data_IF_529736693870
#
_entry.id   IF_529736693870
#
_cell.length_a   1.000
_cell.length_b   1.000
_cell.length_c   1.000
_cell.angle_alpha   90.00
_cell.angle_beta   90.00
_cell.angle_gamma   90.00
#
_symmetry.space_group_name_H-M   'P 1'
#
loop_
_entity.id
_entity.type
_entity.pdbx_description
1 polymer ?
#
# COMPACT_ATOMS: atom_id res chain seq x y z
N UNK A 1 7.57 11.37 2.37
CA UNK A 1 7.54 10.20 3.34
C UNK A 1 8.91 10.60 4.61
N UNK A 2 8.80 10.27 5.54
CA UNK A 2 9.80 10.78 6.29
C UNK A 2 10.92 9.96 6.44
N UNK A 3 12.12 10.99 6.13
CA UNK A 3 13.54 10.61 6.50
C UNK A 3 13.89 10.30 7.66
N UNK A 4 14.30 8.79 7.67
CA UNK A 4 14.75 8.12 9.03
C UNK A 4 16.30 8.33 9.48
N UNK A 5 16.89 8.01 10.67
CA UNK A 5 17.54 7.77 11.23
C UNK A 5 18.27 6.57 12.00
N UNK A 6 19.02 6.40 11.59
CA UNK A 6 19.82 5.01 12.64
C UNK A 6 19.82 5.75 14.00
N UNK A 7 18.89 4.54 14.93
CA UNK A 7 19.11 5.11 16.77
C UNK A 7 20.68 4.66 17.21
N UNK A 8 21.43 3.85 16.37
CA UNK A 8 22.87 3.41 16.54
C UNK A 8 23.66 4.41 16.34
N UNK A 9 23.64 4.56 15.06
CA UNK A 9 24.77 6.02 14.44
C UNK A 9 24.47 7.50 14.02
N UNK A 10 22.78 7.51 13.79
CA UNK A 10 22.64 8.57 13.43
C UNK A 10 22.68 8.71 11.94
N UNK A 11 23.24 8.17 11.48
CA UNK A 11 23.20 7.75 9.80
C UNK A 11 21.66 7.85 8.93
N UNK A 12 21.60 9.03 7.57
CA UNK A 12 20.09 8.96 7.38
C UNK A 12 19.35 7.50 6.73
N UNK A 13 18.69 6.88 7.07
CA UNK A 13 18.45 5.66 6.44
C UNK A 13 16.83 6.12 5.54
N UNK A 14 16.65 4.55 4.89
CA UNK A 14 15.29 4.55 4.22
C UNK A 14 14.27 3.82 4.61
N UNK A 15 13.25 3.81 4.35
CA UNK A 15 11.41 2.73 5.03
C UNK A 15 12.19 1.93 4.96
N UNK A 16 12.49 1.13 3.43
CA UNK A 16 12.96 0.08 3.07
C UNK A 16 14.16 -0.71 3.83
N UNK A 17 15.04 0.25 4.40
CA UNK A 17 16.02 -0.38 4.57
C UNK A 17 16.12 -1.72 5.47
N UNK A 18 16.84 -2.59 5.40
CA UNK A 18 16.84 -3.42 6.54
C UNK A 18 18.16 -3.73 7.71
N UNK A 19 19.27 -3.12 7.23
CA UNK A 19 20.23 -2.82 7.63
C UNK A 19 21.07 -1.41 7.60
N UNK A 20 21.81 -0.31 8.52
CA UNK A 20 22.27 0.43 8.15
C UNK A 20 23.84 0.00 7.69
N UNK A 21 24.09 1.04 6.64
CA UNK A 21 25.26 1.01 5.68
C UNK A 21 26.66 1.66 6.74
N UNK A 22 26.30 2.41 7.27
CA UNK A 22 27.25 2.60 8.20
C UNK A 22 27.80 1.62 9.74
N UNK A 23 26.93 1.34 10.31
CA UNK A 23 26.70 0.53 11.62
C UNK A 23 26.89 -1.13 11.47
N UNK A 24 26.45 -1.05 9.96
CA UNK A 24 25.80 -2.62 10.29
C UNK A 24 25.11 -3.16 11.44
N UNK A 25 23.86 -2.36 11.77
CA UNK A 25 22.48 -2.53 13.01
C UNK A 25 21.62 -3.08 12.08
N UNK A 26 20.81 -4.31 12.36
CA UNK A 26 19.55 -4.22 11.61
C UNK A 26 18.34 -3.58 11.94
N UNK A 27 17.46 -3.16 10.86
CA UNK A 27 16.97 -2.10 11.15
C UNK A 27 15.33 -2.73 10.89
N UNK A 28 14.56 -2.28 11.42
CA UNK A 28 13.01 -2.63 11.17
C UNK A 28 11.80 -1.67 11.70
N UNK A 29 10.74 -1.06 10.62
CA UNK A 29 10.03 -0.83 10.94
C UNK A 29 8.95 -0.84 11.94
N UNK A 30 8.89 -0.05 12.85
CA UNK A 30 8.00 -0.13 14.28
C UNK A 30 6.65 0.62 13.66
N UNK A 31 5.67 0.11 13.61
CA UNK A 31 4.09 0.54 13.17
C UNK A 31 3.84 1.35 14.11
N UNK A 32 3.76 0.89 15.37
CA UNK A 32 3.42 1.84 16.98
C UNK A 32 4.74 3.08 16.87
N UNK A 33 4.97 3.19 16.71
CA UNK A 33 6.36 4.27 16.48
C UNK A 33 6.33 5.38 15.59
N UNK A 34 5.40 4.27 14.69
CA UNK A 34 5.65 5.35 13.54
C UNK A 34 7.11 5.68 12.67
N UNK A 35 8.30 4.80 13.41
CA UNK A 35 9.82 4.80 13.19
C UNK A 35 10.47 3.82 12.55
N UNK A 36 11.73 3.99 11.72
CA UNK A 36 12.56 3.03 11.30
C UNK A 36 13.43 2.53 12.58
N UNK A 37 13.94 1.68 13.42
CA UNK A 37 14.82 1.56 14.70
C UNK A 37 15.66 0.69 14.34
N UNK A 38 16.69 0.57 14.69
CA UNK A 38 17.76 0.02 15.12
C UNK A 38 17.74 -0.98 16.07
N UNK A 39 18.05 -2.34 15.66
CA UNK A 39 18.20 -3.22 16.41
C UNK A 39 19.01 -4.09 17.34
N UNK A 40 19.18 -4.54 18.23
CA UNK A 40 20.34 -5.73 18.37
C UNK A 40 19.46 -7.19 18.48
N UNK A 41 19.95 -8.05 18.19
CA UNK A 41 19.80 -9.42 18.42
C UNK A 41 19.51 -9.92 19.99
N UNK A 42 18.78 -10.51 20.54
CA UNK A 42 18.94 -10.77 21.69
C UNK A 42 18.29 -12.71 21.57
N UNK A 43 18.08 -12.77 23.00
CA UNK A 43 17.70 -14.63 22.68
C UNK A 43 16.41 -14.68 22.32
N UNK A 44 16.51 -16.15 22.18
CA UNK A 44 15.01 -16.65 21.26
C UNK A 44 14.93 -15.76 20.18
N UNK A 45 15.39 -16.18 18.92
CA UNK A 45 15.27 -15.03 17.79
C UNK A 45 14.48 -13.46 17.99
N UNK A 46 14.72 -12.94 18.89
CA UNK A 46 14.36 -11.83 19.50
C UNK A 46 15.08 -10.59 18.67
N UNK A 47 14.51 -9.56 19.31
CA UNK A 47 15.70 -8.06 19.20
C UNK A 47 14.94 -7.11 20.21
N UNK A 48 16.04 -6.15 20.65
CA UNK A 48 15.82 -5.04 21.06
C UNK A 48 16.28 -4.06 20.39
N UNK A 49 15.43 -2.96 20.87
CA UNK A 49 15.71 -1.76 20.09
C UNK A 49 16.73 -0.31 20.44
N UNK A 50 17.73 -0.15 19.73
CA UNK A 50 18.89 0.73 20.28
C UNK A 50 17.81 2.15 21.10
N UNK A 51 18.57 2.63 22.05
CA UNK A 51 17.73 4.11 22.47
C UNK A 51 18.59 5.50 21.24
N UNK A 52 18.08 6.57 21.42
CA UNK A 52 18.59 7.70 20.17
C UNK A 52 20.13 8.13 21.16
N UNK A 53 20.97 7.53 21.65
CA UNK A 53 21.91 7.89 22.22
C UNK A 53 23.10 6.50 21.50
N UNK A 54 22.24 5.18 21.16
CA UNK A 54 23.46 4.19 20.64
C UNK A 54 23.68 3.38 21.99
N UNK A 55 22.65 3.32 22.95
CA UNK A 55 22.61 2.35 23.66
C UNK A 55 20.92 1.45 24.03
N UNK A 56 21.24 0.53 24.36
CA UNK A 56 20.24 -0.80 24.53
C UNK A 56 19.19 -0.39 25.18
N UNK A 57 18.46 -0.11 24.92
CA UNK A 57 17.24 0.61 25.98
C UNK A 57 16.87 -0.50 26.77
N UNK A 58 16.92 0.20 27.75
CA UNK A 58 16.54 -0.70 29.36
C UNK A 58 14.94 -1.34 29.24
N UNK A 59 14.09 -1.18 28.33
CA UNK A 59 13.01 -1.76 27.92
C UNK A 59 13.02 -3.10 27.80
N UNK A 60 12.20 -3.92 28.45
CA UNK A 60 12.03 -5.33 28.57
C UNK A 60 11.44 -5.74 27.03
N UNK A 61 10.99 -5.12 26.58
CA UNK A 61 10.22 -4.68 25.28
C UNK A 61 10.81 -5.90 24.19
N UNK A 62 10.26 -6.57 23.48
CA UNK A 62 11.32 -7.15 22.64
C UNK A 62 10.67 -7.83 21.40
N UNK A 63 11.24 -7.77 20.04
CA UNK A 63 10.59 -7.52 18.47
C UNK A 63 10.76 -9.01 17.99
N UNK A 64 10.28 -9.12 16.96
CA UNK A 64 10.43 -10.16 15.95
C UNK A 64 9.95 -9.43 14.16
N UNK A 65 10.52 -10.13 13.29
CA UNK A 65 9.87 -9.42 12.34
C UNK A 65 8.80 -10.21 11.77
N UNK A 66 8.36 -9.03 10.76
CA UNK A 66 7.30 -10.29 10.10
C UNK A 66 7.76 -11.41 8.87
N UNK A 67 6.95 -12.68 9.29
CA UNK A 67 7.68 -13.83 8.73
C UNK A 67 7.67 -13.62 7.10
N UNK A 68 7.26 -12.67 6.62
CA UNK A 68 7.87 -12.10 4.95
C UNK A 68 9.25 -11.12 4.70
N UNK A 69 9.81 -11.25 6.17
CA UNK A 69 11.11 -10.72 6.11
C UNK A 69 11.79 -12.14 5.25
N UNK A 70 11.61 -13.11 5.99
CA UNK A 70 12.06 -14.40 4.87
C UNK A 70 12.61 -14.17 3.43
N UNK A 71 11.71 -13.45 2.90
CA UNK A 71 11.51 -13.29 1.40
C UNK A 71 12.21 -12.09 0.86
N UNK A 72 12.65 -11.33 1.81
CA UNK A 72 13.27 -9.74 1.98
C UNK A 72 11.85 -8.70 1.36
N UNK A 73 11.08 -9.09 1.35
CA UNK A 73 9.70 -7.93 1.14
C UNK A 73 9.21 -7.39 2.09
N UNK A 74 9.46 -7.83 2.99
CA UNK A 74 9.40 -6.65 4.41
C UNK A 74 10.28 -6.83 5.36
N UNK A 75 10.48 -5.19 6.26
CA UNK A 75 10.74 -4.88 6.96
C UNK A 75 10.43 -4.94 8.63
N UNK A 76 9.24 -4.78 8.26
CA UNK A 76 8.20 -4.79 9.49
C UNK A 76 8.08 -5.68 10.87
N UNK A 77 8.16 -4.84 11.93
CA UNK A 77 8.44 -5.70 13.73
C UNK A 77 7.01 -5.80 13.50
N UNK A 78 6.85 -6.77 14.67
CA UNK A 78 5.49 -7.09 15.14
C UNK A 78 6.37 -7.17 17.17
N UNK A 79 5.81 -7.10 18.38
CA UNK A 79 6.00 -7.28 19.70
C UNK A 79 6.41 -8.91 19.37
N UNK A 80 7.77 -9.66 20.19
CA UNK A 80 7.61 -11.22 19.69
C UNK A 80 6.43 -11.83 20.77
N UNK A 81 6.01 -11.20 21.55
CA UNK A 81 4.88 -11.81 22.63
C UNK A 81 3.56 -11.84 21.39
N UNK A 82 3.98 -11.33 20.34
CA UNK A 82 2.76 -11.10 19.66
C UNK A 82 2.51 -12.95 18.73
N UNK A 83 1.28 -13.68 19.25
CA UNK A 83 0.95 -14.74 18.78
C UNK A 83 0.94 -14.78 16.48
N UNK A 84 0.57 -13.86 16.31
CA UNK A 84 0.81 -13.78 14.63
C UNK A 84 1.97 -13.40 14.36
N UNK A 85 2.23 -14.31 12.74
CA UNK A 85 3.05 -14.13 12.11
C UNK A 85 3.08 -12.83 11.55
N UNK A 86 2.57 -12.13 10.51
CA UNK A 86 2.62 -11.09 10.28
C UNK A 86 2.53 -9.65 10.42
N UNK A 87 2.71 -8.73 9.90
CA UNK A 87 2.33 -7.07 10.63
C UNK A 87 1.66 -6.86 10.02
N UNK A 88 1.18 -5.63 10.37
CA UNK A 88 -0.29 -4.96 10.06
C UNK A 88 -1.08 -5.09 8.69
N UNK A 89 0.59 -4.40 7.80
CA UNK A 89 0.26 -4.42 6.63
C UNK A 89 0.46 -5.94 5.28
N UNK A 90 1.48 -6.78 5.91
CA UNK A 90 1.80 -8.02 5.54
C UNK A 90 -0.23 -8.98 5.85
N UNK A 91 -0.79 -8.93 6.68
CA UNK A 91 -2.15 -9.05 7.38
C UNK A 91 -2.97 -9.14 6.59
N UNK A 92 -2.68 -8.09 5.49
CA UNK A 92 -4.08 -7.69 4.46
C UNK A 92 -3.85 -8.15 3.65
N UNK A 93 -2.83 -9.37 3.29
CA UNK A 93 -3.01 -10.32 2.16
C UNK A 93 -3.44 -11.00 2.08
N UNK A 94 -4.66 -11.06 1.24
CA UNK A 94 -5.29 -12.99 1.21
C UNK A 94 -4.28 -13.86 -0.04
N UNK A 95 -4.02 -13.17 -0.85
CA UNK A 95 -3.76 -13.86 -1.77
C UNK A 95 -2.08 -13.38 -2.46
N UNK A 96 -0.88 -14.06 -2.68
CA UNK A 96 -0.11 -13.90 -3.03
C UNK A 96 0.26 -14.26 -4.82
N UNK A 97 1.21 -14.20 -5.32
CA UNK A 97 1.39 -14.57 -6.32
C UNK A 97 2.41 -16.18 -6.11
N UNK A 98 2.28 -17.32 -6.99
CA UNK A 98 3.09 -18.15 -7.04
C UNK A 98 4.93 -17.60 -7.20
N UNK A 99 5.82 -17.77 -6.13
CA UNK A 99 6.47 -17.33 -6.18
C UNK A 99 7.92 -18.27 -6.10
N UNK A 100 7.13 -19.82 -6.46
CA UNK A 100 8.08 -20.41 -7.52
C UNK A 100 8.33 -20.44 -8.90
N UNK A 101 7.69 -19.51 -9.37
CA UNK A 101 7.29 -19.04 -10.62
C UNK A 101 8.47 -17.67 -11.15
N UNK A 102 9.47 -17.94 -12.48
CA UNK A 102 10.23 -16.90 -12.40
C UNK A 102 9.72 -15.56 -12.12
N UNK A 103 10.53 -14.96 -11.88
CA UNK A 103 10.38 -13.33 -11.87
C UNK A 103 9.20 -13.12 -10.89
N UNK A 104 8.50 -13.70 -10.23
CA UNK A 104 7.03 -13.97 -9.41
C UNK A 104 7.56 -12.49 -7.56
N UNK A 105 8.61 -13.48 -7.30
CA UNK A 105 9.13 -12.72 -6.06
C UNK A 105 9.82 -11.18 -6.26
N UNK A 106 10.48 -11.50 -7.36
CA UNK A 106 10.63 -9.58 -7.96
C UNK A 106 9.73 -8.88 -7.79
N UNK A 107 8.25 -9.33 -8.48
CA UNK A 107 7.47 -8.78 -8.67
C UNK A 107 6.71 -7.96 -7.64
N UNK A 108 6.14 -9.45 -6.76
CA UNK A 108 5.53 -8.99 -5.55
C UNK A 108 6.64 -8.21 -4.57
N UNK A 109 7.68 -8.39 -4.53
CA UNK A 109 8.87 -7.18 -4.08
C UNK A 109 8.25 -6.16 -3.71
N UNK A 110 8.17 -5.29 -5.32
CA UNK A 110 7.67 -4.61 -5.86
C UNK A 110 6.70 -4.17 -5.59
N UNK A 111 5.35 -4.79 -5.51
CA UNK A 111 4.19 -4.96 -4.75
C UNK A 111 4.25 -4.22 -3.60
N UNK A 112 5.15 -5.46 -2.71
CA UNK A 112 4.80 -4.81 -1.23
C UNK A 112 5.38 -3.11 -0.90
N UNK A 113 6.49 -3.18 -1.43
CA UNK A 113 7.26 -1.71 -1.06
C UNK A 113 6.23 -0.84 -1.11
N UNK A 114 5.28 -1.01 -2.55
CA UNK A 114 4.29 0.28 -2.80
C UNK A 114 2.86 -0.33 -1.41
N UNK A 115 2.72 -1.30 -1.43
CA UNK A 115 1.70 -1.85 -0.07
C UNK A 115 2.29 -0.58 1.36
N UNK A 116 3.03 -1.13 1.61
CA UNK A 116 3.99 -0.99 2.58
C UNK A 116 3.47 0.94 2.89
N UNK A 117 3.91 1.52 1.97
CA UNK A 117 3.94 3.06 1.77
C UNK A 117 2.48 3.38 1.85
N UNK A 118 1.25 2.79 1.63
CA UNK A 118 0.64 3.07 1.50
C UNK A 118 -0.35 2.73 2.83
N UNK A 119 0.04 1.33 3.68
CA UNK A 119 0.00 1.48 4.98
C UNK A 119 0.46 2.36 6.24
N UNK A 120 1.53 3.18 5.69
CA UNK A 120 2.25 3.80 6.85
C UNK A 120 1.34 5.15 6.22
N UNK A 121 1.15 5.32 5.27
CA UNK A 121 0.28 6.58 4.93
C UNK A 121 -1.11 6.66 5.52
N UNK A 122 -1.52 5.90 5.84
CA UNK A 122 -3.16 5.43 6.20
C UNK A 122 -3.07 5.50 8.10
N UNK A 123 -2.15 4.65 8.59
CA UNK A 123 -1.33 4.77 9.88
C UNK A 123 -0.72 6.27 10.24
N UNK A 124 -0.51 6.84 9.38
CA UNK A 124 -0.42 8.53 10.00
C UNK A 124 -1.85 9.56 9.65
N UNK A 125 -2.21 9.17 8.73
CA UNK A 125 -3.53 10.01 9.01
C UNK A 125 -4.51 8.87 10.19
N UNK A 126 -4.05 8.16 10.36
CA UNK A 126 -5.23 7.38 11.54
C UNK A 126 -6.24 7.07 11.39
N UNK A 127 -6.49 6.26 9.88
CA UNK A 127 -7.49 5.87 9.16
C UNK A 127 -7.50 4.17 9.66
N UNK A 128 -8.89 3.62 10.21
CA UNK A 128 -8.86 2.39 10.57
C UNK A 128 -7.97 1.39 9.18
N UNK A 129 -6.65 0.57 10.30
CA UNK A 129 -6.18 -0.30 8.64
C UNK A 129 -6.64 -1.68 9.79
N UNK A 130 -8.00 -2.07 9.19
CA UNK A 130 -8.80 -3.74 10.08
C UNK A 130 -8.66 -4.17 8.74
N UNK A 131 -8.32 -5.94 8.39
CA UNK A 131 -8.20 -7.16 7.78
C UNK A 131 -9.19 -7.54 7.63
N UNK A 132 -9.47 -8.08 6.38
CA UNK A 132 -11.05 -9.30 5.90
C UNK A 132 -11.04 -10.43 7.00
N UNK A 133 -9.67 -10.12 7.67
CA UNK A 133 -9.76 -12.11 8.31
C UNK A 133 -10.10 -10.85 10.01
N UNK A 134 -10.37 -10.15 10.23
CA UNK A 134 -11.03 -9.73 11.73
C UNK A 134 -12.41 -8.98 11.37
N UNK A 135 -12.38 -8.45 9.73
CA UNK A 135 -13.75 -7.98 9.58
C UNK A 135 -14.08 -8.31 8.37
N UNK A 136 -14.75 -9.42 7.93
CA UNK A 136 -15.24 -10.28 6.42
C UNK A 136 -15.98 -8.75 5.58
N UNK A 137 -16.88 -8.00 5.98
CA UNK A 137 -17.71 -7.13 5.83
C UNK A 137 -16.75 -5.71 5.14
N UNK A 138 -16.21 -5.49 6.34
CA UNK A 138 -16.00 -4.12 6.60
C UNK A 138 -13.98 -3.54 5.92
N UNK A 139 -13.62 -4.97 6.56
CA UNK A 139 -11.89 -5.06 6.55
C UNK A 139 -11.04 -4.91 4.85
N UNK A 140 -10.10 -4.78 4.69
CA UNK A 140 -9.48 -4.47 3.73
C UNK A 140 -8.39 -5.45 3.40
N UNK A 141 -8.50 -6.11 2.39
CA UNK A 141 -7.69 -7.50 1.68
C UNK A 141 -6.62 -6.85 0.75
N UNK A 142 -5.62 -7.44 -0.09
CA UNK A 142 -5.21 -7.53 -0.87
C UNK A 142 -5.44 -9.00 -1.85
N UNK A 143 -5.29 -8.72 -3.05
CA UNK A 143 -4.99 -10.13 -4.34
C UNK A 143 -4.43 -9.86 -4.98
N UNK A 144 -3.16 -10.21 -4.69
CA UNK A 144 -1.73 -10.13 -5.84
C UNK A 144 -2.02 -11.45 -6.80
N UNK A 145 -2.41 -11.23 -7.51
CA UNK A 145 -2.41 -12.00 -8.90
C UNK A 145 -1.72 -11.94 -10.57
N UNK A 146 -1.28 -13.40 -10.95
CA UNK A 146 -0.88 -13.74 -12.20
C UNK A 146 -1.63 -13.72 -13.27
N UNK A 147 -1.79 -13.14 -14.09
CA UNK A 147 -2.59 -13.60 -15.73
C UNK A 147 -2.20 -15.15 -16.39
N UNK A 148 -3.21 -15.64 -16.10
CA UNK A 148 -3.12 -17.55 -16.73
C UNK A 148 -3.00 -16.76 -17.90
N UNK A 149 -1.77 -16.96 -18.65
CA UNK A 149 -1.29 -17.08 -19.68
C UNK A 149 -2.31 -17.94 -20.73
N UNK A 150 -3.24 -18.94 -20.46
CA UNK A 150 -4.42 -19.90 -21.17
C UNK A 150 -5.73 -19.41 -20.80
N UNK A 151 -6.01 -18.18 -19.99
CA UNK A 151 -7.55 -17.84 -19.57
C UNK A 151 -7.70 -16.91 -20.88
N UNK A 152 -8.65 -16.52 -21.53
CA UNK A 152 -8.99 -15.73 -21.83
C UNK A 152 -9.59 -14.48 -21.34
N UNK A 153 -9.74 -14.37 -20.20
CA UNK A 153 -10.02 -13.09 -19.32
C UNK A 153 -8.96 -12.64 -18.99
N UNK A 154 -9.04 -11.39 -19.22
CA UNK A 154 -8.26 -10.25 -18.26
C UNK A 154 -8.34 -9.84 -16.90
N UNK A 155 -7.20 -10.30 -16.34
CA UNK A 155 -6.99 -9.66 -14.63
C UNK A 155 -7.21 -8.29 -14.60
N UNK A 156 -8.33 -7.42 -14.60
CA UNK A 156 -8.37 -6.40 -14.18
C UNK A 156 -7.98 -6.10 -12.60
N UNK A 157 -7.06 -4.71 -12.69
CA UNK A 157 -6.74 -4.35 -11.26
C UNK A 157 -7.97 -3.31 -10.76
N UNK A 158 -8.58 -3.75 -9.82
CA UNK A 158 -10.17 -2.79 -9.10
C UNK A 158 -10.36 -3.31 -7.45
N UNK A 159 -11.28 -2.65 -7.21
CA UNK A 159 -11.63 -2.28 -5.83
C UNK A 159 -13.13 -2.96 -5.78
N UNK A 160 -13.45 -4.26 -4.98
CA UNK A 160 -14.52 -4.65 -4.95
C UNK A 160 -14.62 -4.88 -3.43
N UNK A 161 -15.40 -4.10 -2.33
CA UNK A 161 -15.89 -4.17 -0.85
C UNK A 161 -14.65 -4.02 -0.41
N UNK A 162 -13.72 -3.54 -0.17
CA UNK A 162 -12.41 -3.33 0.54
C UNK A 162 -11.37 -4.63 0.34
N UNK A 163 -11.41 -5.28 -1.04
CA UNK A 163 -11.13 -6.19 -1.49
C UNK A 163 -10.26 -5.55 -2.88
N UNK A 164 -9.06 -5.32 -2.80
CA UNK A 164 -8.22 -4.58 -3.57
C UNK A 164 -7.13 -5.98 -4.37
N UNK A 165 -7.71 -6.04 -5.86
CA UNK A 165 -7.28 -7.00 -6.58
C UNK A 165 -5.98 -6.13 -7.60
N UNK A 166 -4.78 -6.63 -7.60
CA UNK A 166 -3.71 -6.18 -8.38
C UNK A 166 -3.19 -6.90 -9.21
N UNK A 167 -3.04 -7.17 -10.35
CA UNK A 167 -2.32 -7.64 -11.20
C UNK A 167 -1.08 -7.91 -11.30
N UNK A 168 0.09 -8.66 -11.04
CA UNK A 168 1.34 -8.65 -10.55
C UNK A 168 1.94 -8.09 -11.70
N UNK A 169 1.79 -7.95 -12.91
CA UNK A 169 2.52 -7.10 -13.95
C UNK A 169 2.47 -6.07 -13.58
N UNK A 170 1.73 -5.15 -12.93
CA UNK A 170 1.52 -3.49 -12.92
C UNK A 170 3.19 -3.27 -12.09
N UNK A 171 3.96 -4.11 -11.74
CA UNK A 171 5.20 -4.02 -10.96
C UNK A 171 6.26 -3.94 -11.88
N UNK A 172 5.52 -4.62 -13.38
CA UNK A 172 7.07 -4.11 -14.23
C UNK A 172 6.99 -2.78 -15.07
N UNK A 173 7.58 -2.11 -15.03
CA UNK A 173 7.81 -0.37 -15.44
C UNK A 173 7.45 -0.62 -16.99
N UNK A 174 7.85 -1.62 -17.91
CA UNK A 174 7.56 -1.51 -19.20
C UNK A 174 5.99 -1.69 -19.46
N UNK A 175 5.18 -2.88 -18.53
CA UNK A 175 4.22 -3.03 -18.60
C UNK A 175 3.36 -1.63 -18.62
N UNK A 176 3.59 -1.21 -17.24
CA UNK A 176 2.77 -0.18 -16.43
C UNK A 176 3.04 1.00 -17.27
N UNK A 177 4.19 1.56 -18.24
CA UNK A 177 4.24 2.70 -18.95
C UNK A 177 3.49 2.44 -20.67
N UNK A 178 3.27 1.22 -20.59
CA UNK A 178 2.16 0.67 -22.01
C UNK A 178 0.90 1.22 -21.81
N UNK A 179 0.59 0.89 -20.40
CA UNK A 179 -0.86 1.34 -19.51
C UNK A 179 -1.03 2.55 -19.61
N UNK A 180 -0.32 3.24 -19.23
CA UNK A 180 -0.10 4.59 -19.36
C UNK A 180 -0.15 5.31 -20.71
N UNK A 181 0.33 4.76 -21.23
CA UNK A 181 0.40 5.74 -22.67
C UNK A 181 -0.86 5.46 -23.38
N UNK A 182 -1.76 4.06 -23.19
CA UNK A 182 -3.02 3.87 -23.62
C UNK A 182 -4.26 4.49 -23.48
N UNK A 183 -3.57 4.64 -21.53
CA UNK A 183 -4.95 5.18 -21.20
C UNK A 183 -4.60 6.68 -20.91
N UNK A 184 -3.79 7.32 -21.81
CA UNK A 184 -3.04 9.34 -21.83
C UNK A 184 -3.02 9.41 -20.15
N UNK A 185 -3.02 8.64 -19.47
CA UNK A 185 -3.02 9.53 -17.91
C UNK A 185 -1.57 9.91 -17.70
N UNK A 186 -1.15 10.77 -17.13
CA UNK A 186 0.03 11.73 -16.89
C UNK A 186 0.60 10.91 -15.87
N UNK A 187 0.19 9.59 -14.73
CA UNK A 187 1.19 9.73 -13.93
C UNK A 187 0.54 8.22 -13.47
N UNK A 188 1.16 7.47 -13.78
CA UNK A 188 0.73 5.56 -12.51
C UNK A 188 1.86 4.72 -12.77
N UNK A 189 1.94 4.63 -11.32
CA UNK A 189 2.51 4.07 -10.62
C UNK A 189 2.01 3.00 -9.17
N UNK A 190 2.38 1.96 -9.51
CA UNK A 190 1.47 1.03 -8.11
C UNK A 190 1.23 2.04 -6.86
N UNK A 191 2.02 2.49 -6.47
CA UNK A 191 1.41 3.17 -5.02
C UNK A 191 0.56 4.14 -5.26
N UNK A 192 0.21 4.43 -6.36
CA UNK A 192 -0.77 5.46 -7.28
C UNK A 192 -1.94 4.75 -7.69
N UNK A 193 -1.85 3.55 -8.23
CA UNK A 193 -2.69 2.76 -7.99
C UNK A 193 -3.66 2.16 -6.76
N UNK A 194 -2.92 1.90 -5.41
CA UNK A 194 -3.41 1.75 -4.17
C UNK A 194 -3.81 2.96 -3.89
N UNK A 195 -3.58 3.81 -3.66
CA UNK A 195 -4.24 5.15 -3.42
C UNK A 195 -5.40 5.36 -3.89
N UNK A 196 -5.77 4.87 -5.02
CA UNK A 196 -6.95 5.25 -5.63
C UNK A 196 -7.93 4.56 -5.49
N UNK A 197 -7.52 2.52 -5.26
CA UNK A 197 -8.86 2.22 -4.94
C UNK A 197 -8.56 2.23 -3.68
N UNK A 198 -7.76 2.25 -2.61
CA UNK A 198 -8.43 2.79 -1.45
C UNK A 198 -8.91 3.68 -0.75
N UNK A 199 -8.86 5.10 -1.80
CA UNK A 199 -9.78 5.65 -1.94
C UNK A 199 -11.65 5.63 -1.97
N UNK A 200 -11.48 4.61 -2.80
CA UNK A 200 -13.16 4.28 -2.89
C UNK A 200 -13.25 3.54 -1.70
N UNK A 201 -12.40 2.72 -1.29
CA UNK A 201 -12.77 1.57 0.18
C UNK A 201 -13.12 2.91 0.97
N UNK A 202 -12.01 3.91 1.47
CA UNK A 202 -12.22 5.17 2.95
C UNK A 202 -13.56 5.94 1.81
N UNK A 203 -13.83 6.19 0.89
CA UNK A 203 -15.28 6.79 0.78
C UNK A 203 -16.37 5.66 1.06
N UNK A 204 -16.72 4.64 0.94
CA UNK A 204 -17.76 3.96 1.17
C UNK A 204 -17.86 3.88 2.95
N UNK A 205 -16.48 3.87 3.46
CA UNK A 205 -16.75 3.86 5.02
C UNK A 205 -16.84 5.37 5.96
N UNK A 206 -16.66 6.31 5.39
CA UNK A 206 -16.22 7.75 5.48
C UNK A 206 -17.44 8.85 5.00
N UNK A 207 -17.62 8.41 4.06
CA UNK A 207 -18.54 9.69 3.05
C UNK A 207 -19.91 9.26 3.16
N UNK A 208 -20.08 7.86 2.20
CA UNK A 208 -21.05 7.14 1.87
C UNK A 208 -22.07 7.29 2.98
N UNK A 209 -23.59 7.61 2.96
CA UNK A 209 -24.33 7.51 4.24
C UNK A 209 -24.73 7.95 5.38
N UNK A 210 -23.50 9.10 5.60
CA UNK A 210 -22.89 10.06 6.35
C UNK A 210 -23.59 11.51 6.26
N UNK A 211 -23.12 11.71 7.07
CA UNK A 211 -23.57 13.72 6.76
C UNK A 211 -22.54 14.57 5.85
N UNK A 212 -21.39 13.57 5.88
CA UNK A 212 -20.71 14.32 4.86
C UNK A 212 -20.81 14.28 3.65
N UNK A 213 -21.99 12.96 2.88
CA UNK A 213 -22.24 13.03 1.39
C UNK A 213 -22.74 14.55 0.86
N UNK A 214 -23.52 15.21 1.57
CA UNK A 214 -23.53 16.62 1.06
C UNK A 214 -22.26 17.24 0.46
N UNK A 215 -21.72 17.38 1.74
CA UNK A 215 -20.08 18.50 1.56
C UNK A 215 -19.36 17.41 0.42
N UNK A 216 -18.98 16.13 0.38
CA UNK A 216 -18.42 15.21 -0.93
C UNK A 216 -19.45 16.15 -2.60
N UNK A 217 -20.37 15.81 -2.75
CA UNK A 217 -21.39 16.31 -3.55
C UNK A 217 -21.25 17.89 -4.09
N UNK A 218 -21.04 18.91 -2.86
CA UNK A 218 -20.95 20.19 -3.39
C UNK A 218 -19.32 20.08 -3.78
N UNK A 219 -18.24 19.71 -3.08
CA UNK A 219 -17.01 19.69 -4.03
C UNK A 219 -16.97 18.86 -4.95
N UNK A 220 -17.39 17.74 -5.56
CA UNK A 220 -16.90 16.53 -6.74
C UNK A 220 -18.07 16.34 -7.35
N UNK A 221 -19.03 16.47 -6.76
CA UNK A 221 -20.39 16.31 -7.87
C UNK A 221 -21.05 15.34 -7.50
N UNK A 222 -21.66 14.45 -8.51
CA UNK A 222 -23.30 14.13 -7.90
C UNK A 222 -22.74 12.23 -8.32
N UNK A 223 -22.36 12.35 -6.74
CA UNK A 223 -22.13 10.66 -7.16
C UNK A 223 -23.17 9.16 -7.66
N UNK A 224 -24.28 9.76 -7.76
CA UNK A 224 -25.20 8.79 -7.97
C UNK A 224 -25.69 8.78 -9.16
N UNK A 225 -24.81 9.19 -10.52
CA UNK A 225 -24.39 9.66 -12.00
C UNK A 225 -24.03 7.90 -12.42
N UNK A 226 -24.38 7.42 -13.33
CA UNK A 226 -24.26 5.98 -13.80
C UNK A 226 -22.53 6.03 -13.85
N UNK A 227 -22.07 4.89 -12.96
CA UNK A 227 -20.28 4.99 -13.81
C UNK A 227 -20.01 4.52 -14.83
N UNK A 228 -20.78 3.48 -15.32
CA UNK A 228 -20.66 2.93 -16.59
C UNK A 228 -21.25 3.67 -18.00
N UNK A 229 -22.01 4.65 -17.95
CA UNK A 229 -22.41 5.46 -18.79
C UNK A 229 -21.52 6.54 -18.11
N UNK A 230 -20.75 7.07 -17.50
CA UNK A 230 -19.67 8.29 -17.22
C UNK A 230 -18.72 7.84 -18.02
N UNK A 231 -17.91 6.75 -17.83
CA UNK A 231 -16.71 6.51 -18.55
C UNK A 231 -16.76 6.22 -20.00
N UNK A 232 -17.92 5.74 -20.76
CA UNK A 232 -17.97 5.58 -21.57
C UNK A 232 -18.37 6.94 -22.94
N UNK A 233 -18.71 7.57 -21.59
CA UNK A 233 -19.00 9.50 -22.35
C UNK A 233 -17.86 10.19 -22.50
N UNK A 234 -16.87 9.61 -21.38
CA UNK A 234 -15.34 10.11 -20.89
C UNK A 234 -14.75 9.50 -22.58
N UNK A 235 -14.36 8.59 -22.52
CA UNK A 235 -13.90 8.01 -23.81
C UNK A 235 -14.14 8.36 -25.24
N UNK A 236 -15.68 8.55 -25.25
CA UNK A 236 -16.41 8.87 -26.50
C UNK A 236 -15.57 10.15 -27.04
N UNK A 237 -15.17 11.28 -25.74
CA UNK A 237 -15.35 12.44 -25.99
C UNK A 237 -13.88 12.57 -26.58
N UNK A 238 -13.48 13.87 -28.04
CA UNK A 238 -11.93 14.37 -28.09
C UNK A 238 -11.27 14.32 -27.02
N UNK A 239 -10.13 14.20 -26.96
CA UNK A 239 -9.08 14.69 -25.85
C UNK A 239 -8.95 16.07 -25.81
N UNK A 240 -9.61 16.75 -24.32
CA UNK A 240 -9.32 18.23 -24.13
C UNK A 240 -8.59 18.55 -23.38
N UNK A 241 -8.35 19.51 -22.93
CA UNK A 241 -7.51 20.47 -21.95
C UNK A 241 -8.76 20.83 -21.06
N UNK A 242 -10.18 21.11 -21.29
CA UNK A 242 -10.94 21.42 -20.22
C UNK A 242 -10.85 21.25 -19.16
N UNK A 243 -10.47 20.02 -18.64
CA UNK A 243 -10.48 19.46 -17.14
C UNK A 243 -9.14 20.27 -16.25
N UNK A 244 -8.35 20.98 -16.61
CA UNK A 244 -7.07 21.72 -15.98
C UNK A 244 -7.73 22.62 -15.23
N UNK A 245 -8.45 23.05 -15.37
CA UNK A 245 -9.19 23.79 -14.52
C UNK A 245 -9.92 23.59 -13.36
N UNK A 246 -10.35 22.36 -13.23
CA UNK A 246 -11.12 21.68 -12.12
C UNK A 246 -11.21 20.77 -11.78
N UNK A 247 -10.29 19.74 -12.31
CA UNK A 247 -10.04 18.30 -11.79
C UNK A 247 -8.09 18.66 -11.90
N UNK A 248 -8.10 17.09 -11.06
CA UNK A 248 -6.09 16.81 -11.48
C UNK A 248 -6.46 15.88 -12.10
N UNK A 249 -6.83 15.44 -13.02
CA UNK A 249 -6.47 14.85 -14.30
C UNK A 249 -7.93 14.83 -15.09
N UNK A 250 -7.32 14.27 -16.38
CA UNK A 250 -8.77 14.21 -17.15
C UNK A 250 -9.52 13.04 -17.03
N UNK A 251 -8.73 11.93 -16.39
CA UNK A 251 -9.50 10.79 -16.06
C UNK A 251 -10.02 11.24 -14.41
N UNK A 252 -9.72 12.01 -14.24
CA UNK A 252 -10.81 12.30 -12.72
C UNK A 252 -12.27 13.04 -13.02
N UNK A 253 -12.22 13.84 -14.04
CA UNK A 253 -13.12 14.79 -15.04
C UNK A 253 -14.70 13.48 -14.76
N UNK A 254 -14.19 12.02 -15.22
CA UNK A 254 -15.16 11.27 -15.53
C UNK A 254 -16.27 11.28 -14.45
N UNK A 255 -15.56 11.13 -13.33
CA UNK A 255 -17.04 10.59 -12.52
C UNK A 255 -16.44 11.12 -11.03
N UNK A 256 -17.53 11.55 -10.51
CA UNK A 256 -17.11 12.46 -9.09
C UNK A 256 -16.44 11.18 -8.22
N UNK A 257 -16.30 10.07 -8.03
CA UNK A 257 -15.13 9.10 -7.48
C UNK A 257 -13.76 8.83 -8.36
N UNK A 258 -13.83 9.47 -8.86
CA UNK A 258 -12.08 9.24 -9.84
C UNK A 258 -11.54 10.64 -9.61
N UNK A 259 -12.11 12.21 -9.05
CA UNK A 259 -11.69 13.15 -8.74
C UNK A 259 -11.29 12.93 -6.99
#
# INVERSE_FOLDING_TARGET
>A
MKLFKCDHCGQPVYFENTFCVQCNASLGFDPVRMDLVALQAAENNSYTIFDNQGNITASTARYKYCSNMQYSVCNWLLPHDNEGEFCIACNLNRTIPDISQPDHLGKWTRIEVAKHRLVYSLLRFRLPVVSKFQDEDKGIAFDFKAENKQGTERLLTGHDHGLITLNIDEADDAIREMARNKMEEVYRTVLGHFRHEIGHYYWDQLIKDTRRLQSFRNLFGDDTTDYGEALQQHYSKPASNAWTEKFISAYASAHPWED
#
